data_IF_386698781825
#
_entry.id   IF_386698781825
#
_cell.length_a   1.000
_cell.length_b   1.000
_cell.length_c   1.000
_cell.angle_alpha   90.00
_cell.angle_beta   90.00
_cell.angle_gamma   90.00
#
_symmetry.space_group_name_H-M   'P 1'
#
loop_
_entity.id
_entity.type
_entity.pdbx_description
1 polymer ?
#
# COMPACT_ATOMS: atom_id res chain seq x y z
N UNK A 1 -9.85 44.67 -22.71
CA UNK A 1 -8.63 44.41 -21.97
C UNK A 1 -9.05 43.15 -20.19
N UNK A 2 -8.70 41.88 -20.97
CA UNK A 2 -9.14 40.99 -19.77
C UNK A 2 -7.69 40.25 -19.35
N UNK A 3 -7.58 40.54 -17.48
CA UNK A 3 -6.60 40.08 -17.02
C UNK A 3 -6.48 38.37 -17.00
N UNK A 4 -5.38 37.81 -17.66
CA UNK A 4 -5.37 36.51 -17.74
C UNK A 4 -4.62 36.24 -16.03
N UNK A 5 -5.56 35.07 -15.54
CA UNK A 5 -5.50 34.84 -13.90
C UNK A 5 -4.50 33.61 -14.63
N UNK A 6 -2.93 33.91 -14.02
CA UNK A 6 -2.09 33.08 -13.91
C UNK A 6 -2.57 31.80 -12.85
N UNK A 7 -2.50 30.89 -13.46
CA UNK A 7 -2.70 29.85 -12.21
C UNK A 7 -1.10 29.65 -11.29
N UNK A 8 -0.85 29.48 -10.06
CA UNK A 8 0.06 28.99 -9.46
C UNK A 8 -0.36 27.89 -8.99
N UNK A 9 0.70 26.99 -9.79
CA UNK A 9 0.52 24.80 -8.81
C UNK A 9 1.13 25.50 -8.08
N UNK A 10 0.89 25.29 -7.14
CA UNK A 10 1.46 24.84 -5.59
C UNK A 10 1.99 23.32 -5.93
N UNK A 11 3.01 23.14 -6.35
CA UNK A 11 3.94 21.45 -6.16
C UNK A 11 4.35 20.90 -4.74
N UNK A 12 3.40 21.00 -4.03
CA UNK A 12 3.91 20.78 -3.00
C UNK A 12 4.50 18.96 -2.72
N UNK A 13 6.42 19.26 -2.52
CA UNK A 13 6.42 17.73 -2.64
C UNK A 13 6.59 17.02 -1.08
N UNK A 14 5.33 16.47 -1.02
CA UNK A 14 5.58 15.35 -0.21
C UNK A 14 6.64 14.57 -0.01
N UNK A 15 7.72 15.06 0.98
CA UNK A 15 9.04 14.52 1.04
C UNK A 15 8.25 13.55 2.68
N UNK A 16 8.00 12.03 2.34
CA UNK A 16 8.15 10.89 3.00
C UNK A 16 9.14 10.29 3.55
N UNK A 17 9.70 11.07 4.83
CA UNK A 17 11.01 10.62 5.37
C UNK A 17 10.03 9.24 6.13
N UNK A 18 10.77 8.21 5.68
CA UNK A 18 10.37 6.77 6.40
C UNK A 18 10.88 6.78 7.28
N UNK A 19 10.61 7.12 8.65
CA UNK A 19 11.69 6.17 9.90
C UNK A 19 11.54 4.75 10.03
N UNK A 20 12.54 4.46 10.31
CA UNK A 20 12.42 3.27 10.80
C UNK A 20 11.68 3.16 11.69
N UNK A 21 10.82 2.24 11.98
CA UNK A 21 10.10 1.50 12.98
C UNK A 21 9.97 0.26 12.72
N UNK A 22 10.76 -0.59 13.50
CA UNK A 22 10.18 -1.99 13.68
C UNK A 22 9.00 -2.45 13.86
N UNK A 23 8.23 -1.53 13.94
CA UNK A 23 6.58 -1.74 14.15
C UNK A 23 5.66 -1.96 12.79
N UNK A 24 5.01 -2.82 12.39
CA UNK A 24 4.27 -3.12 11.41
C UNK A 24 3.33 -1.70 11.33
N UNK A 25 3.68 -1.04 9.98
CA UNK A 25 3.19 0.08 9.62
C UNK A 25 2.14 -0.03 9.08
N UNK A 26 0.70 -0.08 9.74
CA UNK A 26 -0.66 -0.10 9.06
C UNK A 26 -0.52 1.42 7.75
N UNK A 27 -0.93 1.09 6.66
CA UNK A 27 -1.38 2.26 5.23
C UNK A 27 -1.96 2.02 4.62
N UNK A 28 -2.83 3.12 4.56
CA UNK A 28 -4.08 2.96 3.87
C UNK A 28 -4.17 3.68 2.07
N UNK A 29 -4.16 2.76 1.45
CA UNK A 29 -4.08 3.11 0.31
C UNK A 29 -5.28 3.57 -0.67
N UNK A 30 -6.22 4.58 -1.20
CA UNK A 30 -7.17 4.81 -1.67
C UNK A 30 -6.80 4.37 -3.58
N UNK A 31 -7.72 2.89 -3.51
CA UNK A 31 -7.74 2.54 -5.15
C UNK A 31 -9.24 2.35 -5.82
N UNK A 32 -8.81 2.65 -7.30
CA UNK A 32 -9.88 1.94 -7.45
C UNK A 32 -10.30 0.51 -8.11
N UNK A 33 -11.62 0.55 -8.35
CA UNK A 33 -12.04 -1.03 -8.04
C UNK A 33 -12.11 -1.37 -9.76
N UNK A 34 -11.90 -2.66 -9.94
CA UNK A 34 -12.24 -3.26 -11.22
C UNK A 34 -13.64 -3.24 -11.58
N UNK A 35 -14.12 -3.85 -12.86
CA UNK A 35 -15.37 -3.85 -13.26
C UNK A 35 -15.76 -5.42 -12.15
N UNK A 36 -15.25 -5.92 -11.61
CA UNK A 36 -15.55 -6.86 -10.43
C UNK A 36 -15.59 -6.86 -9.18
N UNK A 37 -15.22 -5.50 -9.09
CA UNK A 37 -15.31 -4.65 -7.37
C UNK A 37 -13.64 -5.36 -6.79
N UNK A 38 -12.80 -5.55 -7.91
CA UNK A 38 -11.50 -6.26 -6.64
C UNK A 38 -10.58 -4.67 -6.61
N UNK A 39 -9.85 -4.74 -5.75
CA UNK A 39 -8.58 -3.97 -5.61
C UNK A 39 -7.56 -4.25 -6.28
N UNK A 40 -6.95 -3.39 -7.10
CA UNK A 40 -5.81 -3.49 -7.81
C UNK A 40 -4.93 -2.49 -7.25
N UNK A 41 -4.38 -3.05 -7.08
CA UNK A 41 -2.94 -2.50 -5.89
C UNK A 41 -1.76 -3.11 -6.32
N UNK A 42 -0.46 -1.91 -7.31
CA UNK A 42 0.98 -2.68 -7.66
C UNK A 42 0.51 -4.20 -8.53
N UNK A 43 0.91 -5.24 -8.84
CA UNK A 43 0.73 -6.37 -9.93
C UNK A 43 -0.22 -7.16 -9.53
N UNK A 44 -1.19 -6.82 -8.06
CA UNK A 44 -1.94 -8.25 -7.53
C UNK A 44 -3.13 -7.47 -7.71
N UNK A 45 -4.11 -8.50 -7.79
CA UNK A 45 -5.65 -8.17 -7.73
C UNK A 45 -6.02 -8.86 -6.08
N UNK A 46 -7.03 -7.96 -5.71
CA UNK A 46 -7.48 -8.24 -4.50
C UNK A 46 -9.10 -8.16 -3.83
N UNK A 47 -9.57 -9.55 -4.03
CA UNK A 47 -11.22 -9.23 -3.51
C UNK A 47 -11.20 -8.89 -2.35
N UNK A 48 -12.65 -8.25 -2.32
CA UNK A 48 -13.51 -7.02 -1.22
C UNK A 48 -13.56 -8.50 -0.32
N UNK A 49 -12.98 -7.52 1.15
CA UNK A 49 -12.68 -8.10 1.96
C UNK A 49 -12.10 -9.48 2.33
N UNK A 50 -10.82 -9.56 1.15
CA UNK A 50 -9.95 -10.61 1.93
C UNK A 50 -8.84 -9.89 2.05
N UNK A 51 -7.91 -10.42 2.92
CA UNK A 51 -6.51 -10.45 3.12
C UNK A 51 -5.79 -11.45 2.05
N UNK A 52 -4.89 -11.05 1.62
CA UNK A 52 -3.42 -11.89 0.88
C UNK A 52 -2.09 -11.57 1.81
N UNK A 53 -1.10 -12.22 1.58
CA UNK A 53 0.38 -12.39 2.36
C UNK A 53 1.20 -12.94 1.54
N UNK A 54 2.27 -11.93 1.51
CA UNK A 54 3.17 -11.87 0.81
C UNK A 54 4.44 -12.14 1.88
N UNK A 55 5.33 -12.88 0.81
CA UNK A 55 7.01 -13.04 1.43
C UNK A 55 7.75 -11.74 1.56
N UNK A 56 7.72 -11.12 -0.33
CA UNK A 56 8.61 -10.00 -0.48
C UNK A 56 7.73 -9.68 -1.44
N UNK A 57 7.32 -8.20 -1.08
CA UNK A 57 7.70 -7.32 -0.01
C UNK A 57 6.96 -7.97 1.30
N UNK A 58 7.27 -7.80 2.42
CA UNK A 58 6.97 -8.56 3.87
C UNK A 58 5.86 -7.83 4.20
N UNK A 59 4.41 -8.15 3.31
CA UNK A 59 3.19 -7.28 3.96
C UNK A 59 2.00 -8.15 3.93
N UNK A 60 0.79 -7.72 4.47
CA UNK A 60 -0.65 -8.29 4.20
C UNK A 60 -1.43 -7.21 3.69
N UNK A 61 -2.17 -7.51 2.68
CA UNK A 61 -2.93 -6.52 1.82
C UNK A 61 -4.32 -7.40 2.04
N UNK A 62 -5.01 -5.73 2.73
CA UNK A 62 -6.65 -6.12 2.81
C UNK A 62 -7.21 -5.60 1.81
N UNK A 63 -8.11 -5.79 0.89
CA UNK A 63 -9.22 -5.18 0.04
C UNK A 63 -10.15 -4.22 0.69
N UNK A 64 -10.51 -3.34 1.32
CA UNK A 64 -11.84 -2.40 2.03
C UNK A 64 -12.54 -2.17 0.93
N UNK A 65 -13.59 -3.00 0.17
CA UNK A 65 -14.71 -2.66 -0.35
C UNK A 65 -16.07 -3.00 -0.20
N UNK A 66 -17.07 -2.08 -0.85
CA UNK A 66 -18.16 -2.51 -0.98
C UNK A 66 -18.77 -2.83 -2.44
N UNK A 67 -19.39 -3.29 -2.35
CA UNK A 67 -19.80 -4.26 -4.19
C UNK A 67 -20.57 -2.74 -4.75
N UNK A 68 -21.00 -1.91 -4.03
CA UNK A 68 -21.71 -0.21 -4.99
C UNK A 68 -20.70 0.50 -4.99
N UNK A 69 -19.63 -0.12 -4.65
CA UNK A 69 -18.63 1.69 -5.03
C UNK A 69 -17.48 1.69 -6.11
N UNK A 70 -16.98 2.51 -6.41
CA UNK A 70 -16.22 2.83 -7.81
C UNK A 70 -14.79 2.99 -7.13
N UNK A 71 -14.60 2.73 -5.35
CA UNK A 71 -13.67 3.12 -4.99
C UNK A 71 -13.21 2.58 -3.88
N UNK A 72 -12.56 1.58 -3.70
CA UNK A 72 -11.73 0.92 -1.95
C UNK A 72 -10.77 1.45 -1.76
N UNK A 73 -10.75 0.77 -0.36
CA UNK A 73 -9.40 0.93 -0.01
C UNK A 73 -8.68 -0.51 0.34
N UNK A 74 -6.79 -0.25 0.17
CA UNK A 74 -6.01 -1.32 0.53
C UNK A 74 -5.60 -0.92 1.64
N UNK A 75 -5.60 -1.68 2.44
CA UNK A 75 -4.65 -1.62 3.99
C UNK A 75 -3.48 -2.86 4.01
N UNK A 76 -2.51 -2.06 4.25
CA UNK A 76 -1.15 -2.68 4.05
C UNK A 76 -0.98 -2.32 5.08
N UNK A 77 -0.26 -3.71 5.71
CA UNK A 77 0.11 -4.29 7.33
C UNK A 77 1.48 -4.80 7.13
N UNK A 78 2.91 -4.60 7.05
CA UNK A 78 4.37 -4.34 6.82
C UNK A 78 5.01 -4.40 8.01
N UNK A 79 6.37 -4.69 7.75
CA UNK A 79 7.35 -4.15 8.19
C UNK A 79 8.46 -3.91 7.25
N UNK A 80 8.88 -2.68 7.38
CA UNK A 80 9.71 -2.61 6.07
C UNK A 80 10.98 -3.33 6.28
N UNK A 81 11.71 -3.72 4.86
CA UNK A 81 12.66 -4.38 4.77
C UNK A 81 13.97 -3.73 5.11
N UNK A 82 14.61 -3.52 5.55
CA UNK A 82 16.18 -3.43 5.38
C UNK A 82 16.95 -3.21 4.17
N UNK A 83 17.45 -1.79 4.45
CA UNK A 83 18.18 -1.80 2.75
C UNK A 83 18.48 -2.99 1.58
N UNK A 84 19.23 -4.14 2.45
CA UNK A 84 19.63 -5.21 2.17
C UNK A 84 18.95 -6.69 2.45
N UNK A 85 17.98 -6.52 2.78
CA UNK A 85 17.11 -7.97 3.29
C UNK A 85 17.16 -8.58 1.60
N UNK A 86 17.38 -9.67 1.61
CA UNK A 86 17.15 -10.45 0.54
C UNK A 86 15.09 -11.01 0.97
N UNK A 87 14.75 -11.84 -0.25
CA UNK A 87 13.51 -12.63 -0.13
C UNK A 87 13.47 -13.51 1.14
N UNK A 88 12.35 -13.51 2.04
CA UNK A 88 12.11 -14.23 3.31
C UNK A 88 11.27 -15.71 2.07
N UNK A 89 11.47 -16.61 2.89
CA UNK A 89 10.29 -17.67 2.35
C UNK A 89 9.39 -18.07 3.26
N UNK A 90 9.21 -17.02 4.12
CA UNK A 90 7.67 -17.05 5.07
C UNK A 90 7.08 -15.85 4.56
N UNK A 91 6.05 -15.97 4.76
CA UNK A 91 4.95 -15.13 4.49
C UNK A 91 4.60 -14.03 5.57
N UNK A 92 4.27 -13.10 5.68
CA UNK A 92 3.78 -12.09 6.94
C UNK A 92 2.57 -12.63 7.59
N UNK A 93 2.69 -12.55 9.25
CA UNK A 93 3.80 -11.58 9.62
C UNK A 93 5.11 -12.55 10.30
N UNK A 94 5.45 -13.86 9.43
CA UNK A 94 6.23 -14.67 9.69
C UNK A 94 7.54 -13.96 9.58
N UNK A 95 7.58 -13.75 8.30
CA UNK A 95 8.65 -12.56 7.71
C UNK A 95 9.35 -11.44 8.32
N UNK A 96 8.27 -10.65 9.65
CA UNK A 96 8.24 -10.00 10.16
C UNK A 96 9.17 -10.02 11.58
N UNK A 97 8.92 -11.93 11.84
CA UNK A 97 9.12 -11.72 13.29
C UNK A 97 10.78 -12.19 13.12
N UNK A 98 11.46 -13.22 12.01
CA UNK A 98 12.78 -13.46 11.88
C UNK A 98 13.42 -12.29 10.99
N UNK A 99 14.59 -11.61 12.04
CA UNK A 99 15.28 -11.10 11.24
C UNK A 99 16.36 -11.12 10.47
N UNK A 100 15.77 -10.68 9.06
CA UNK A 100 16.79 -10.88 8.20
C UNK A 100 17.85 -11.61 8.40
N UNK A 101 18.38 -13.08 8.05
CA UNK A 101 19.37 -13.37 8.70
C UNK A 101 20.44 -14.46 7.33
#
# INVERSE_FOLDING_TARGET
>A
MTPSKSFFIVITHVLIIAMHTSTPQVVHVPVKLNEKGWCEYRDVRIVPNTTQTFEWPCEALTCNATTNSMFGEVLIQGCPPPPDAEPSRYKWPECCKKKWQ
#
